data_IF_490278644920
#
_entry.id   IF_490278644920
#
_cell.length_a   1.000
_cell.length_b   1.000
_cell.length_c   1.000
_cell.angle_alpha   90.00
_cell.angle_beta   90.00
_cell.angle_gamma   90.00
#
_symmetry.space_group_name_H-M   'P 1'
#
loop_
_entity.id
_entity.type
_entity.pdbx_description
1 polymer ?
#
# COMPACT_ATOMS: atom_id res chain seq x y z
N UNK A 1 -0.96 12.01 9.31
CA UNK A 1 -0.48 11.88 10.55
C UNK A 1 -0.53 10.29 11.08
N UNK A 2 0.88 10.14 11.54
CA UNK A 2 1.16 8.59 12.06
C UNK A 2 0.07 8.11 13.04
N UNK A 3 -0.54 6.59 12.58
CA UNK A 3 -0.97 5.44 13.75
C UNK A 3 -0.69 4.40 13.57
N UNK A 4 -1.28 3.92 15.00
CA UNK A 4 -0.52 2.26 15.72
C UNK A 4 -1.28 1.71 14.54
N UNK A 5 -2.40 1.72 13.85
CA UNK A 5 -3.35 0.74 13.10
C UNK A 5 -2.98 0.30 11.59
N UNK A 6 -1.59 1.42 11.07
CA UNK A 6 -1.45 1.20 10.07
C UNK A 6 -0.06 0.83 9.55
N UNK A 7 0.28 0.43 8.33
CA UNK A 7 2.23 0.07 8.22
C UNK A 7 2.50 0.84 7.64
N UNK A 8 3.76 1.00 7.56
CA UNK A 8 5.02 1.66 7.41
C UNK A 8 6.30 1.03 7.48
N UNK A 9 6.87 1.85 6.20
CA UNK A 9 8.25 1.69 5.75
C UNK A 9 9.08 2.90 6.05
N UNK A 10 10.68 2.27 6.24
CA UNK A 10 11.26 3.83 6.01
C UNK A 10 11.69 4.16 4.31
N UNK A 11 11.89 5.41 4.09
CA UNK A 11 12.05 5.65 3.16
C UNK A 11 12.86 4.82 1.95
N UNK A 12 13.68 4.65 2.71
CA UNK A 12 14.77 3.23 2.04
C UNK A 12 14.17 1.82 1.80
N UNK A 13 12.99 1.63 2.50
CA UNK A 13 12.63 0.30 2.41
C UNK A 13 13.18 -0.57 3.60
N UNK A 14 13.24 -0.03 4.67
CA UNK A 14 13.46 -0.97 6.10
C UNK A 14 11.44 -1.01 6.72
N UNK A 15 11.90 -2.10 7.38
CA UNK A 15 10.69 -2.59 8.21
C UNK A 15 10.59 -1.77 9.22
N UNK A 16 9.26 -1.05 9.79
CA UNK A 16 9.04 -0.69 11.05
C UNK A 16 7.86 -1.14 11.63
N UNK A 17 8.19 -0.86 13.06
CA UNK A 17 7.05 -1.55 13.65
C UNK A 17 7.12 0.32 15.05
N UNK A 18 5.85 0.54 15.01
CA UNK A 18 5.60 1.87 15.77
C UNK A 18 4.68 1.41 16.80
N UNK A 19 5.16 1.51 18.19
CA UNK A 19 4.99 1.26 19.51
C UNK A 19 4.26 2.51 20.23
N UNK A 20 4.11 3.44 20.09
CA UNK A 20 2.97 4.50 20.03
C UNK A 20 3.50 5.73 19.60
N UNK A 21 2.33 7.03 19.48
CA UNK A 21 2.16 7.65 18.72
C UNK A 21 1.60 9.06 19.56
N UNK A 22 1.65 9.19 21.18
CA UNK A 22 1.78 9.79 22.10
C UNK A 22 2.29 10.35 22.80
N UNK A 23 3.70 10.38 22.42
CA UNK A 23 5.09 11.33 22.85
C UNK A 23 4.73 12.58 22.90
N UNK A 24 5.64 13.01 23.61
CA UNK A 24 5.71 14.49 23.76
C UNK A 24 6.57 15.30 23.01
N UNK A 25 6.31 16.30 22.86
CA UNK A 25 7.05 17.39 21.84
C UNK A 25 6.94 17.29 20.71
N UNK A 26 8.55 17.23 19.70
CA UNK A 26 8.92 16.66 18.13
C UNK A 26 8.98 15.31 17.98
N UNK A 27 9.15 14.36 18.94
CA UNK A 27 9.39 13.08 18.65
C UNK A 27 8.23 12.36 19.55
N UNK A 28 6.84 12.75 19.04
CA UNK A 28 5.97 11.90 19.30
C UNK A 28 5.20 10.95 18.70
N UNK A 29 6.05 10.28 17.61
CA UNK A 29 5.89 8.77 17.12
C UNK A 29 7.26 7.71 17.82
N UNK A 30 7.22 6.47 18.63
CA UNK A 30 7.85 6.12 18.98
C UNK A 30 7.75 4.36 18.38
N UNK A 31 8.98 4.01 17.96
CA UNK A 31 8.84 2.97 17.58
C UNK A 31 10.74 2.46 17.01
N UNK A 32 10.66 1.69 16.47
CA UNK A 32 11.81 0.49 15.21
C UNK A 32 11.82 0.39 14.10
N UNK A 33 13.28 -0.03 13.19
CA UNK A 33 13.23 0.03 12.35
C UNK A 33 14.25 -1.29 12.27
N UNK A 34 13.90 -2.26 11.09
CA UNK A 34 14.56 -3.55 10.92
C UNK A 34 16.37 -3.19 10.64
N UNK A 35 16.93 -3.62 10.97
CA UNK A 35 18.18 -3.41 10.46
C UNK A 35 19.19 -4.98 10.49
N UNK A 36 20.41 -4.82 9.74
CA UNK A 36 20.89 -6.17 9.73
C UNK A 36 21.23 -6.58 11.00
N UNK A 37 21.30 -5.96 11.70
CA UNK A 37 21.57 -5.81 13.39
C UNK A 37 21.02 -6.33 14.09
N UNK A 38 19.31 -5.95 13.71
CA UNK A 38 18.35 -6.15 14.83
C UNK A 38 17.58 -5.08 14.08
N UNK A 39 16.37 -4.90 15.26
CA UNK A 39 15.24 -3.90 15.50
C UNK A 39 16.31 -2.78 16.31
N UNK A 40 16.63 -1.58 15.71
CA UNK A 40 17.06 -0.16 16.63
C UNK A 40 15.73 0.50 16.65
N UNK A 41 15.94 0.77 17.84
CA UNK A 41 14.85 2.30 18.14
C UNK A 41 15.06 3.72 17.77
N UNK A 42 13.84 3.99 17.42
CA UNK A 42 13.58 5.28 16.21
C UNK A 42 12.88 5.79 16.80
N UNK A 43 12.82 7.38 16.58
CA UNK A 43 11.74 8.30 17.19
C UNK A 43 11.83 9.18 15.72
N UNK A 44 10.34 9.55 15.42
CA UNK A 44 9.62 10.30 14.31
C UNK A 44 8.86 11.44 14.81
N UNK A 45 8.98 12.83 14.22
CA UNK A 45 7.63 13.31 14.55
C UNK A 45 6.19 13.17 14.01
N UNK A 46 5.31 13.77 14.36
CA UNK A 46 4.46 13.50 14.18
C UNK A 46 3.85 13.24 13.06
N UNK A 47 4.37 13.78 11.64
CA UNK A 47 4.01 13.58 10.40
C UNK A 47 4.98 12.66 9.85
N UNK A 48 5.74 11.83 10.71
CA UNK A 48 6.78 10.74 10.63
C UNK A 48 8.29 11.07 9.60
N UNK A 49 8.67 12.47 9.74
CA UNK A 49 9.71 13.01 9.70
C UNK A 49 10.52 12.14 10.78
N UNK A 50 11.83 11.88 10.60
CA UNK A 50 12.81 11.70 11.01
C UNK A 50 13.55 12.46 11.83
N UNK A 51 13.45 12.75 12.90
CA UNK A 51 14.50 14.25 13.37
C UNK A 51 15.88 13.60 13.90
N UNK A 52 17.27 13.94 13.73
CA UNK A 52 18.73 13.46 13.69
C UNK A 52 18.82 14.45 14.75
N UNK A 53 20.01 14.41 16.03
CA UNK A 53 19.86 14.74 17.06
C UNK A 53 19.03 16.09 17.66
N UNK A 54 18.04 16.21 18.01
CA UNK A 54 17.12 16.60 18.15
C UNK A 54 16.82 18.16 17.79
N UNK A 55 17.30 18.11 16.61
CA UNK A 55 16.44 19.51 16.08
C UNK A 55 16.02 19.20 14.68
N UNK A 56 14.64 19.58 14.25
CA UNK A 56 14.17 19.61 13.07
C UNK A 56 14.64 20.86 12.20
N UNK A 57 15.27 19.84 11.35
CA UNK A 57 17.03 21.18 10.57
C UNK A 57 15.82 21.50 8.64
N UNK A 58 14.50 21.00 8.92
CA UNK A 58 13.69 21.67 8.20
C UNK A 58 13.94 20.35 6.34
N UNK A 59 15.11 20.06 6.61
CA UNK A 59 15.05 18.88 5.53
C UNK A 59 13.78 18.15 4.89
N UNK A 60 13.78 18.31 3.53
CA UNK A 60 12.90 18.15 2.74
C UNK A 60 12.11 16.20 3.27
N UNK A 61 13.26 16.05 3.32
CA UNK A 61 13.14 14.08 2.91
C UNK A 61 14.76 13.62 3.95
N UNK A 62 14.36 12.62 4.15
CA UNK A 62 15.24 11.57 4.98
C UNK A 62 15.17 10.13 4.23
N UNK A 63 16.23 9.20 4.41
CA UNK A 63 16.11 8.10 3.99
C UNK A 63 15.26 7.07 5.39
N UNK A 64 15.48 7.98 6.65
CA UNK A 64 14.43 7.06 7.54
C UNK A 64 12.76 7.76 7.98
N UNK A 65 12.57 8.37 7.62
CA UNK A 65 11.26 9.00 7.07
C UNK A 65 10.02 7.92 6.70
N UNK A 66 9.13 7.59 7.60
CA UNK A 66 7.88 7.35 7.41
C UNK A 66 7.41 6.91 5.96
N UNK A 67 7.05 6.22 5.57
CA UNK A 67 6.40 6.18 4.47
C UNK A 67 4.83 5.04 4.40
N UNK A 68 4.08 5.37 4.22
CA UNK A 68 2.31 4.70 5.01
C UNK A 68 2.62 3.59 3.75
N UNK A 69 2.68 2.14 4.12
CA UNK A 69 2.39 1.09 2.85
C UNK A 69 1.05 0.66 3.02
N UNK A 70 0.15 0.91 1.93
CA UNK A 70 -1.44 0.66 1.44
C UNK A 70 -1.22 -0.81 0.97
N UNK A 71 -2.20 -1.47 1.61
CA UNK A 71 -2.55 -2.64 1.75
C UNK A 71 -2.65 -2.77 0.01
N UNK A 72 -2.18 -4.29 -0.53
CA UNK A 72 -2.52 -4.67 -1.90
C UNK A 72 -3.27 -5.44 -2.29
N UNK A 73 -4.06 -5.09 -3.04
CA UNK A 73 -4.99 -5.83 -3.46
C UNK A 73 -4.57 -6.90 -4.33
N UNK A 74 -4.61 -8.41 -4.21
CA UNK A 74 -4.49 -9.26 -5.70
C UNK A 74 -5.37 -9.74 -5.76
N UNK A 75 -6.00 -9.77 -7.08
CA UNK A 75 -7.27 -10.71 -7.32
C UNK A 75 -7.24 -10.95 -9.04
N UNK A 76 -7.87 -12.21 -9.60
CA UNK A 76 -7.88 -12.16 -10.79
C UNK A 76 -9.75 -12.56 -11.03
N UNK A 77 -10.17 -11.77 -12.47
CA UNK A 77 -11.11 -11.50 -13.05
C UNK A 77 -11.04 -12.66 -14.47
N UNK A 78 -12.61 -13.11 -14.16
CA UNK A 78 -12.56 -13.49 -15.93
C UNK A 78 -13.59 -12.53 -16.57
N UNK A 79 -13.31 -12.07 -17.90
CA UNK A 79 -14.06 -11.37 -18.74
C UNK A 79 -14.23 -12.04 -20.16
N UNK A 80 -15.34 -12.02 -20.80
CA UNK A 80 -15.84 -12.30 -22.10
C UNK A 80 -15.30 -10.65 -22.99
N UNK A 81 -15.32 -11.71 -23.69
CA UNK A 81 -14.79 -10.84 -24.51
C UNK A 81 -15.81 -11.16 -26.40
N UNK A 82 -16.64 -9.70 -26.57
CA UNK A 82 -17.36 -10.02 -27.76
C UNK A 82 -16.66 -8.78 -28.99
N UNK A 83 -16.92 -9.20 -29.91
CA UNK A 83 -17.00 -8.00 -30.97
C UNK A 83 -17.51 -6.60 -30.69
N UNK A 84 -18.47 -6.47 -30.50
CA UNK A 84 -19.03 -5.46 -30.57
C UNK A 84 -19.41 -4.61 -29.11
N UNK A 85 -18.87 -4.68 -28.50
CA UNK A 85 -18.06 -4.59 -27.43
C UNK A 85 -17.55 -2.87 -27.27
N UNK A 86 -18.17 -1.67 -27.15
CA UNK A 86 -17.39 -0.58 -27.11
C UNK A 86 -17.46 -0.32 -25.62
N UNK A 87 -16.92 -0.45 -24.50
CA UNK A 87 -16.77 -0.14 -23.28
C UNK A 87 -16.89 -1.22 -22.31
N UNK A 88 -17.20 -1.11 -20.86
CA UNK A 88 -16.71 -1.63 -20.11
C UNK A 88 -17.45 -3.24 -19.53
N UNK A 89 -17.33 -4.24 -19.63
CA UNK A 89 -17.54 -5.64 -19.44
C UNK A 89 -17.57 -5.94 -17.83
N UNK A 90 -18.38 -6.80 -17.56
CA UNK A 90 -18.43 -7.46 -16.13
C UNK A 90 -16.99 -8.42 -15.73
N UNK A 91 -16.28 -7.72 -14.72
CA UNK A 91 -15.39 -8.80 -14.20
C UNK A 91 -15.96 -9.72 -13.33
N UNK A 92 -15.69 -11.21 -13.45
CA UNK A 92 -16.26 -12.29 -12.99
C UNK A 92 -15.09 -12.81 -11.96
N UNK A 93 -15.45 -13.50 -11.22
CA UNK A 93 -14.66 -14.08 -10.45
C UNK A 93 -14.25 -15.32 -10.16
N UNK A 94 -14.91 -16.37 -11.29
CA UNK A 94 -14.16 -17.35 -12.20
C UNK A 94 -14.80 -17.85 -13.43
N UNK A 95 -14.11 -18.45 -13.81
CA UNK A 95 -14.01 -18.84 -15.44
C UNK A 95 -15.74 -19.79 -15.34
N UNK A 96 -16.64 -19.81 -14.67
CA UNK A 96 -17.37 -20.80 -14.84
C UNK A 96 -18.56 -19.47 -14.40
N UNK A 97 -18.71 -18.65 -13.93
CA UNK A 97 -19.00 -17.41 -13.78
C UNK A 97 -19.34 -16.46 -14.77
N UNK A 98 -18.24 -16.73 -15.75
CA UNK A 98 -17.91 -15.67 -17.04
C UNK A 98 -18.89 -16.56 -18.41
N UNK A 99 -18.56 -18.13 -17.57
CA UNK A 99 -19.28 -19.22 -18.74
C UNK A 99 -20.77 -18.94 -18.74
N UNK A 100 -21.24 -18.61 -17.52
CA UNK A 100 -23.17 -18.69 -17.26
C UNK A 100 -23.28 -17.54 -17.82
N UNK A 101 -22.73 -16.40 -18.36
CA UNK A 101 -22.54 -14.39 -18.50
C UNK A 101 -22.60 -14.75 -19.91
N UNK A 102 -22.22 -15.93 -20.85
CA UNK A 102 -21.88 -15.75 -22.06
C UNK A 102 -22.58 -15.05 -23.14
N UNK A 103 -22.27 -14.66 -23.59
CA UNK A 103 -23.08 -13.84 -25.20
C UNK A 103 -22.60 -14.57 -26.14
N UNK A 104 -24.18 -14.69 -26.82
CA UNK A 104 -23.85 -16.04 -28.16
C UNK A 104 -22.69 -15.53 -29.13
N UNK A 105 -22.08 -14.12 -28.78
CA UNK A 105 -21.20 -13.95 -29.92
C UNK A 105 -19.86 -14.04 -29.26
N UNK A 106 -19.84 -14.31 -27.77
CA UNK A 106 -18.10 -14.11 -27.23
C UNK A 106 -17.24 -15.14 -28.27
N UNK A 107 -16.17 -14.24 -28.33
CA UNK A 107 -15.05 -14.76 -29.25
C UNK A 107 -14.00 -14.86 -28.41
N UNK A 108 -13.97 -14.78 -27.40
CA UNK A 108 -12.88 -15.23 -25.80
C UNK A 108 -13.36 -15.07 -24.24
N UNK A 109 -12.44 -15.46 -23.66
CA UNK A 109 -12.77 -15.35 -22.50
C UNK A 109 -11.11 -15.10 -22.05
N UNK A 110 -10.78 -14.29 -21.18
CA UNK A 110 -9.67 -13.86 -20.40
C UNK A 110 -9.34 -13.99 -19.46
N UNK A 111 -8.33 -14.30 -18.30
CA UNK A 111 -7.95 -14.23 -17.22
C UNK A 111 -7.09 -12.38 -17.31
N UNK A 112 -7.41 -12.13 -16.52
CA UNK A 112 -6.42 -10.66 -15.62
C UNK A 112 -6.56 -10.74 -14.55
N UNK A 113 -5.19 -10.35 -14.32
CA UNK A 113 -4.60 -10.51 -13.10
C UNK A 113 -4.32 -9.13 -12.78
N UNK A 114 -4.93 -8.65 -11.58
CA UNK A 114 -5.14 -7.51 -10.96
C UNK A 114 -3.91 -7.41 -9.59
N UNK A 115 -3.46 -6.69 -9.88
CA UNK A 115 -2.16 -6.62 -8.52
C UNK A 115 -2.09 -4.98 -8.25
N UNK A 116 -2.70 -4.62 -7.59
CA UNK A 116 -2.59 -2.86 -7.21
C UNK A 116 -2.68 -2.36 -5.64
N UNK A 117 -2.66 -1.30 -5.49
CA UNK A 117 -2.45 -0.45 -4.26
C UNK A 117 -4.18 -0.02 -3.91
N UNK A 118 -5.16 0.00 -2.57
CA UNK A 118 -5.98 0.65 -2.42
C UNK A 118 -5.90 2.05 -2.73
N UNK A 119 -6.57 2.69 -3.32
CA UNK A 119 -6.91 3.71 -3.21
C UNK A 119 -6.46 3.90 -4.90
N UNK A 120 -5.40 2.81 -5.57
CA UNK A 120 -4.59 3.78 -6.45
C UNK A 120 -5.25 4.20 -7.97
N UNK A 121 -5.39 5.23 -8.43
CA UNK A 121 -6.44 5.92 -9.46
C UNK A 121 -7.37 6.46 -9.09
N UNK A 122 -7.72 6.57 -7.35
CA UNK A 122 -8.36 7.52 -7.12
C UNK A 122 -7.89 9.06 -6.83
#
# INVERSE_FOLDING_TARGET
MISKDKTYRTRDGREVRIYATDGNGIWAVHGAILTEDGWWSMCWAEDGKFICGGVYDGSPSSASDLIEVKPRIKRSFWFNIVPETQGATIGCLSKEHADRLQSPNRIACVKVEIDCEEGEGL
#
